data_IF_943933783785
#
_entry.id   IF_943933783785
#
_cell.length_a   1.000
_cell.length_b   1.000
_cell.length_c   1.000
_cell.angle_alpha   90.00
_cell.angle_beta   90.00
_cell.angle_gamma   90.00
#
_symmetry.space_group_name_H-M   'P 1'
#
loop_
_entity.id
_entity.type
_entity.pdbx_description
1 polymer ?
#
# COMPACT_ATOMS: atom_id res chain seq x y z
N UNK A 1 -13.08 11.08 -0.43
CA UNK A 1 -12.36 11.57 0.05
C UNK A 1 -10.57 10.94 0.15
N UNK A 2 -9.61 11.62 0.13
CA UNK A 2 -8.87 11.12 -0.68
C UNK A 2 -7.43 11.51 0.60
N UNK A 3 -7.01 9.70 0.76
CA UNK A 3 -5.51 9.98 2.06
C UNK A 3 -4.34 10.79 1.62
N UNK A 4 -4.30 11.05 0.14
CA UNK A 4 -3.50 11.78 -0.09
C UNK A 4 -3.03 13.01 0.13
N UNK A 5 -3.94 13.70 0.67
CA UNK A 5 -4.19 14.87 0.86
C UNK A 5 -3.14 15.42 2.22
N UNK A 6 -3.35 14.33 2.89
CA UNK A 6 -2.44 14.30 4.51
C UNK A 6 -1.39 12.90 4.53
N UNK A 7 -0.31 12.58 3.46
CA UNK A 7 0.09 10.97 3.40
C UNK A 7 0.63 10.71 4.52
N UNK A 8 1.30 11.45 5.54
CA UNK A 8 1.88 11.31 6.45
C UNK A 8 1.12 11.10 7.65
N UNK A 9 -0.05 11.82 8.18
CA UNK A 9 -0.94 11.21 8.72
C UNK A 9 -1.54 9.64 8.45
N UNK A 10 -2.31 9.69 7.40
CA UNK A 10 -3.08 8.46 6.61
C UNK A 10 -2.00 7.63 7.01
N UNK A 11 -0.54 7.65 6.30
CA UNK A 11 0.44 6.34 6.43
C UNK A 11 0.93 6.22 8.05
N UNK A 12 0.90 7.02 8.95
CA UNK A 12 0.78 6.53 10.49
C UNK A 12 -0.24 5.45 10.54
N UNK A 13 -1.59 6.22 10.15
CA UNK A 13 -2.66 5.03 10.69
C UNK A 13 -2.41 3.86 10.07
N UNK A 14 -2.12 3.77 8.85
CA UNK A 14 -2.74 2.08 8.35
C UNK A 14 -1.27 1.06 8.35
N UNK A 15 -0.07 2.15 8.45
CA UNK A 15 1.55 1.24 8.23
C UNK A 15 1.55 -0.05 9.28
N UNK A 16 0.84 0.36 10.27
CA UNK A 16 0.84 -0.80 11.39
C UNK A 16 -0.06 -2.04 11.40
N UNK A 17 -0.89 -1.93 9.92
CA UNK A 17 -2.21 -2.50 9.74
C UNK A 17 -1.45 -4.20 9.64
N UNK A 18 -2.30 -5.17 10.57
CA UNK A 18 -1.37 -6.19 10.36
C UNK A 18 -1.37 -6.94 8.47
N UNK A 19 0.02 -7.92 8.54
CA UNK A 19 0.40 -8.24 6.99
C UNK A 19 -0.90 -8.92 6.20
N UNK A 20 -1.89 -9.58 6.75
CA UNK A 20 -3.17 -10.19 6.32
C UNK A 20 -4.00 -9.25 5.65
N UNK A 21 -4.11 -7.84 6.29
CA UNK A 21 -5.07 -6.77 5.80
C UNK A 21 -4.54 -6.71 4.64
N UNK A 22 -3.34 -6.44 4.30
CA UNK A 22 -2.53 -6.11 3.18
C UNK A 22 -3.01 -7.21 2.21
N UNK A 23 -2.46 -8.39 2.54
CA UNK A 23 -2.58 -9.56 1.11
C UNK A 23 -3.95 -9.30 0.65
N UNK A 24 -4.96 -9.45 1.93
CA UNK A 24 -6.38 -9.48 1.27
C UNK A 24 -6.61 -7.99 0.05
N UNK A 25 -6.07 -6.47 0.92
CA UNK A 25 -6.15 -5.81 -0.56
C UNK A 25 -5.71 -5.94 -1.87
N UNK A 26 -4.37 -6.34 -1.98
CA UNK A 26 -3.81 -6.75 -2.67
C UNK A 26 -3.84 -7.95 -3.82
N UNK A 27 -4.15 -8.68 -3.21
CA UNK A 27 -4.52 -10.44 -3.51
C UNK A 27 -5.89 -10.34 -4.32
N UNK A 28 -6.92 -8.71 -4.13
CA UNK A 28 -8.16 -8.49 -5.31
C UNK A 28 -8.03 -7.48 -5.62
N UNK A 29 -8.11 -7.70 -7.17
CA UNK A 29 -8.02 -6.47 -8.31
C UNK A 29 -8.98 -5.14 -7.89
N UNK A 30 -10.21 -5.80 -8.07
CA UNK A 30 -11.28 -5.09 -7.23
C UNK A 30 -11.66 -4.03 -6.43
N UNK A 31 -10.93 -4.57 -5.15
CA UNK A 31 -11.00 -3.89 -4.44
C UNK A 31 -9.84 -2.96 -4.12
N UNK A 32 -8.39 -3.30 -4.67
CA UNK A 32 -7.37 -2.87 -5.08
C UNK A 32 -7.47 -1.65 -5.66
N UNK A 33 -8.64 -1.41 -7.11
CA UNK A 33 -9.53 -0.15 -7.32
C UNK A 33 -9.83 0.54 -6.74
N UNK A 34 -10.32 0.17 -5.97
CA UNK A 34 -11.04 0.45 -4.41
C UNK A 34 -10.05 1.84 -4.07
N UNK A 35 -8.98 1.17 -3.73
CA UNK A 35 -7.96 1.82 -3.01
C UNK A 35 -6.91 2.68 -3.82
N UNK A 36 -7.14 2.26 -4.98
CA UNK A 36 -6.41 3.72 -5.95
C UNK A 36 -7.92 4.63 -6.01
N UNK A 37 -8.95 4.88 -5.79
CA UNK A 37 -9.55 5.77 -5.87
C UNK A 37 -9.56 6.56 -4.32
N UNK A 38 -9.38 5.78 -3.25
CA UNK A 38 -8.87 6.57 -2.06
C UNK A 38 -7.18 6.79 -2.39
N UNK A 39 -6.49 6.12 -2.78
CA UNK A 39 -5.11 6.76 -2.92
C UNK A 39 -4.51 7.12 -4.36
N UNK A 40 -5.38 8.54 -4.94
CA UNK A 40 -5.63 8.80 -6.27
C UNK A 40 -3.45 9.52 -6.70
N UNK A 41 -2.96 9.99 -6.25
CA UNK A 41 -1.56 9.79 -6.16
C UNK A 41 -0.72 9.40 -5.75
N UNK A 42 -0.84 8.14 -5.05
CA UNK A 42 -0.28 7.11 -4.45
C UNK A 42 0.96 7.85 -3.70
N UNK A 43 0.63 8.56 -2.84
CA UNK A 43 2.19 9.02 -2.18
C UNK A 43 2.05 8.01 -0.73
N UNK A 44 0.48 7.61 -0.08
CA UNK A 44 0.68 6.94 0.88
C UNK A 44 1.36 5.18 0.48
N UNK A 45 0.49 4.78 -0.76
CA UNK A 45 1.32 3.51 -0.88
C UNK A 45 2.34 3.47 -1.47
N UNK A 46 3.10 4.58 -1.94
CA UNK A 46 4.61 4.40 -2.14
C UNK A 46 5.36 4.24 -1.19
N UNK A 47 5.02 5.21 0.47
CA UNK A 47 5.21 5.12 1.67
C UNK A 47 5.26 3.28 1.83
N UNK A 48 4.41 2.84 1.81
CA UNK A 48 3.99 1.63 2.35
C UNK A 48 5.32 0.93 1.65
N UNK A 49 5.28 0.95 0.33
CA UNK A 49 6.52 0.00 -0.48
C UNK A 49 7.87 0.40 0.78
N UNK A 50 7.98 0.97 0.58
CA UNK A 50 9.25 1.59 1.21
C UNK A 50 9.33 1.04 2.69
N UNK A 51 7.96 1.35 3.55
CA UNK A 51 7.94 0.64 4.95
C UNK A 51 7.89 -0.87 4.92
N UNK A 52 7.58 -1.56 3.83
CA UNK A 52 7.60 -2.80 3.68
C UNK A 52 8.60 -3.30 3.55
N UNK A 53 9.72 -2.89 2.56
CA UNK A 53 10.97 -3.02 2.21
C UNK A 53 11.85 -2.78 3.55
N UNK A 54 11.53 -1.88 4.69
CA UNK A 54 12.64 -2.05 5.60
C UNK A 54 11.94 -2.65 7.06
N UNK A 55 10.66 -3.79 6.36
CA UNK A 55 10.87 -4.46 7.60
C UNK A 55 11.85 -5.52 7.49
N UNK A 56 12.64 -6.22 8.65
CA UNK A 56 13.39 -7.46 8.87
C UNK A 56 12.40 -8.70 8.66
N UNK A 57 11.76 -8.51 8.68
CA UNK A 57 10.43 -9.93 8.45
C UNK A 57 10.25 -10.05 7.07
N UNK A 58 10.49 -11.66 6.83
CA UNK A 58 10.41 -12.37 5.76
C UNK A 58 8.76 -12.02 4.84
N UNK A 59 7.71 -11.99 5.64
CA UNK A 59 6.24 -11.80 5.30
C UNK A 59 6.16 -10.21 4.73
N UNK A 60 6.97 -9.69 4.67
CA UNK A 60 6.60 -8.02 4.24
C UNK A 60 7.40 -7.36 2.84
N UNK A 61 8.24 -8.40 2.59
CA UNK A 61 8.83 -8.91 0.98
C UNK A 61 8.10 -8.93 -0.09
N UNK A 62 7.50 -9.99 -0.04
CA UNK A 62 6.24 -10.04 -1.15
C UNK A 62 5.19 -8.99 -0.98
N UNK A 63 4.90 -8.82 0.33
CA UNK A 63 3.41 -7.50 -0.08
C UNK A 63 4.52 -5.86 -0.54
N UNK A 64 5.62 -5.91 -0.35
CA UNK A 64 6.89 -4.60 -1.36
C UNK A 64 6.52 -4.91 -2.75
N UNK A 65 6.83 -6.22 -2.92
CA UNK A 65 6.75 -6.19 -4.23
C UNK A 65 5.40 -6.34 -5.29
N UNK A 66 4.74 -7.34 -4.63
CA UNK A 66 3.32 -6.64 -5.25
C UNK A 66 2.76 -5.65 -5.15
N UNK A 67 2.71 -4.92 -4.24
CA UNK A 67 2.22 -3.45 -3.99
C UNK A 67 3.10 -2.65 -5.14
N UNK A 68 4.70 -2.99 -5.12
CA UNK A 68 5.67 -1.59 -6.26
C UNK A 68 5.02 -2.44 -7.68
N UNK A 69 4.61 -3.47 -7.77
CA UNK A 69 4.33 -4.26 -9.44
C UNK A 69 2.47 -3.38 -9.56
N UNK A 70 1.91 -3.37 -8.85
CA UNK A 70 0.84 -2.70 -8.99
C UNK A 70 0.87 -1.40 -9.36
N UNK A 71 1.49 -1.05 -8.77
CA UNK A 71 1.77 0.17 -9.41
C UNK A 71 2.51 0.59 -10.44
N UNK A 72 3.96 -0.08 -10.68
CA UNK A 72 4.27 0.39 -12.26
C UNK A 72 3.27 0.06 -13.26
N UNK A 73 2.26 -1.07 -13.49
CA UNK A 73 1.47 -1.14 -13.95
C UNK A 73 0.17 -0.17 -14.70
N UNK A 74 0.14 0.40 -13.65
CA UNK A 74 -0.74 1.60 -13.97
C UNK A 74 -0.02 3.15 -14.74
N UNK A 75 1.17 2.77 -15.04
CA UNK A 75 2.15 3.83 -15.97
C UNK A 75 1.82 3.08 -17.32
#
# INVERSE_FOLDING_TARGET
>A
MNFDENPLESFKEIKDLAPSVYRKLLDNDEIFNLVLILFPEQKVLKMLVEHFRQQNKTIYQPLASKLAQKLLSLR
#
